data_IF_019968780134
#
_entry.id   IF_019968780134
#
_cell.length_a   1.000
_cell.length_b   1.000
_cell.length_c   1.000
_cell.angle_alpha   90.00
_cell.angle_beta   90.00
_cell.angle_gamma   90.00
#
_symmetry.space_group_name_H-M   'P 1'
#
loop_
_entity.id
_entity.type
_entity.pdbx_description
1 polymer ?
#
# COMPACT_ATOMS: atom_id res chain seq x y z
N UNK A 1 -34.83 14.65 3.36
CA UNK A 1 -33.74 13.64 2.07
C UNK A 1 -32.39 13.49 3.25
N UNK A 2 -32.43 11.79 3.19
CA UNK A 2 -31.15 11.73 4.36
C UNK A 2 -29.91 11.43 3.73
N UNK A 3 -29.06 12.18 4.39
CA UNK A 3 -27.69 11.91 3.66
C UNK A 3 -27.45 10.84 3.95
N UNK A 4 -26.12 10.07 2.98
CA UNK A 4 -26.17 8.70 3.55
C UNK A 4 -24.41 8.86 2.88
N UNK A 5 -23.43 8.50 3.91
CA UNK A 5 -21.54 8.75 3.92
C UNK A 5 -21.63 6.97 3.15
N UNK A 6 -20.52 7.35 2.46
CA UNK A 6 -19.66 6.10 2.28
C UNK A 6 -18.16 6.41 2.73
N UNK A 7 -17.72 5.52 3.58
CA UNK A 7 -16.34 5.91 4.15
C UNK A 7 -15.24 5.58 2.88
N UNK A 8 -13.69 6.04 2.78
CA UNK A 8 -12.85 5.69 1.89
C UNK A 8 -12.56 4.40 2.26
N UNK A 9 -11.80 3.73 0.63
CA UNK A 9 -11.30 2.75 1.14
C UNK A 9 -10.26 2.61 0.10
N UNK A 10 -8.94 1.89 0.40
CA UNK A 10 -7.72 1.90 -0.02
C UNK A 10 -7.19 0.27 -0.03
N UNK A 11 -6.47 0.42 -0.87
CA UNK A 11 -5.73 -1.22 -0.98
C UNK A 11 -4.14 -1.00 -0.57
N UNK A 12 -4.03 -1.94 0.31
CA UNK A 12 -2.29 -2.57 0.38
C UNK A 12 -2.30 -3.98 -0.82
N UNK A 13 -1.17 -3.58 -1.45
CA UNK A 13 -0.73 -5.03 -2.03
C UNK A 13 0.64 -5.52 -1.02
N UNK A 14 0.21 -6.89 -0.80
CA UNK A 14 1.31 -7.55 0.07
C UNK A 14 2.28 -8.82 -0.58
N UNK A 15 3.15 -8.34 -1.19
CA UNK A 15 3.77 -9.41 -1.30
C UNK A 15 4.32 -11.05 0.14
N UNK A 16 4.21 -12.03 -0.02
CA UNK A 16 4.23 -12.70 1.00
C UNK A 16 5.79 -13.37 1.03
N UNK A 17 6.27 -13.50 -0.03
CA UNK A 17 7.77 -13.64 -0.61
C UNK A 17 8.32 -13.01 -0.71
N UNK A 18 9.49 -12.70 0.31
CA UNK A 18 10.22 -11.06 0.81
C UNK A 18 11.32 -11.62 -0.15
N UNK A 19 12.18 -12.90 -0.89
CA UNK A 19 13.08 -13.24 -0.90
C UNK A 19 12.84 -12.80 -2.96
N UNK A 20 11.47 -13.09 -3.23
CA UNK A 20 11.41 -12.64 -4.59
C UNK A 20 11.43 -11.21 -4.97
N UNK A 21 11.58 -10.04 -3.60
CA UNK A 21 11.77 -8.72 -4.01
C UNK A 21 13.05 -8.33 -4.13
N UNK A 22 13.96 -8.88 -3.12
CA UNK A 22 15.32 -8.95 -3.27
C UNK A 22 15.85 -9.50 -4.73
N UNK A 23 15.64 -10.42 -5.12
CA UNK A 23 15.99 -10.81 -6.63
C UNK A 23 15.32 -9.71 -7.84
N UNK A 24 14.21 -9.37 -6.75
CA UNK A 24 13.77 -8.20 -8.30
C UNK A 24 14.81 -6.83 -8.17
N UNK A 25 15.09 -6.45 -7.17
CA UNK A 25 16.22 -5.18 -6.48
C UNK A 25 17.23 -5.39 -7.32
N UNK A 26 18.06 -6.74 -6.80
CA UNK A 26 19.09 -7.38 -8.00
C UNK A 26 19.03 -7.18 -9.52
N UNK A 27 17.82 -7.98 -9.41
CA UNK A 27 18.07 -8.05 -11.29
C UNK A 27 17.43 -6.04 -12.42
N UNK A 28 16.83 -5.29 -11.13
CA UNK A 28 16.84 -3.33 -11.69
C UNK A 28 18.40 -3.17 -11.71
N UNK A 29 18.76 -3.04 -10.61
CA UNK A 29 20.53 -3.03 -10.91
C UNK A 29 21.21 -3.49 -11.76
N UNK A 30 21.58 -4.81 -11.99
CA UNK A 30 21.63 -5.49 -13.43
C UNK A 30 21.33 -4.84 -14.45
N UNK A 31 19.97 -5.12 -14.44
CA UNK A 31 19.45 -4.25 -15.92
C UNK A 31 19.99 -2.48 -15.99
N UNK A 32 20.08 -1.67 -15.07
CA UNK A 32 20.62 -0.67 -15.02
C UNK A 32 21.92 -0.34 -15.42
N UNK A 33 23.21 -1.30 -14.97
CA UNK A 33 24.61 -1.29 -15.29
C UNK A 33 24.52 -1.82 -16.91
N UNK A 34 23.43 -2.72 -16.69
CA UNK A 34 23.53 -3.68 -18.33
C UNK A 34 23.26 -2.31 -19.11
N UNK A 35 22.41 -1.83 -18.91
CA UNK A 35 21.81 -0.79 -20.05
C UNK A 35 23.09 0.63 -20.17
N UNK A 36 23.48 1.10 -19.08
CA UNK A 36 24.34 1.70 -19.26
C UNK A 36 25.70 1.38 -20.40
N UNK A 37 26.23 -0.02 -20.41
CA UNK A 37 26.94 -0.87 -20.98
C UNK A 37 26.69 -0.49 -22.37
N UNK A 38 25.63 -0.96 -22.59
CA UNK A 38 24.89 -1.10 -23.84
C UNK A 38 24.72 0.35 -24.66
N UNK A 39 24.26 1.49 -24.07
CA UNK A 39 23.97 2.63 -24.48
C UNK A 39 26.08 2.83 -25.08
N UNK A 40 26.95 2.42 -24.32
CA UNK A 40 28.76 2.78 -24.15
C UNK A 40 28.94 2.18 -25.73
N UNK A 41 28.46 1.09 -25.97
CA UNK A 41 28.58 -0.76 -26.93
C UNK A 41 26.88 -1.11 -27.57
N UNK A 42 26.47 -0.60 -28.62
CA UNK A 42 25.22 -0.89 -29.08
C UNK A 42 25.06 -2.16 -29.74
N UNK A 43 26.76 -3.12 -29.70
CA UNK A 43 26.33 -4.87 -29.76
C UNK A 43 25.78 -5.39 -28.65
N UNK A 44 25.80 -4.98 -27.34
CA UNK A 44 25.63 -5.38 -26.14
C UNK A 44 24.09 -5.38 -25.91
N UNK A 45 23.49 -4.87 -26.91
CA UNK A 45 21.95 -4.82 -26.42
C UNK A 45 20.99 -6.29 -26.29
N UNK A 46 22.13 -7.43 -26.12
CA UNK A 46 21.37 -8.70 -26.14
C UNK A 46 21.01 -9.27 -24.44
N UNK A 47 21.88 -8.46 -23.97
CA UNK A 47 21.85 -8.78 -22.23
C UNK A 47 20.64 -7.84 -21.47
N UNK A 48 20.55 -6.84 -21.87
CA UNK A 48 19.55 -5.75 -20.90
C UNK A 48 18.09 -6.47 -21.31
N UNK A 49 18.01 -6.85 -22.88
CA UNK A 49 16.82 -7.70 -23.05
C UNK A 49 16.42 -9.03 -22.21
N UNK A 50 17.51 -9.54 -22.08
CA UNK A 50 17.04 -11.03 -21.67
C UNK A 50 16.88 -10.49 -19.85
N UNK A 51 17.91 -9.87 -19.35
CA UNK A 51 17.29 -9.35 -17.91
C UNK A 51 16.32 -8.62 -17.92
N UNK A 52 15.82 -7.77 -18.54
CA UNK A 52 13.90 -7.08 -18.84
C UNK A 52 13.09 -8.52 -19.02
N UNK A 53 13.49 -9.47 -19.52
CA UNK A 53 12.37 -10.60 -19.56
C UNK A 53 12.33 -11.44 -18.44
N UNK A 54 13.84 -11.51 -17.34
CA UNK A 54 14.11 -11.99 -16.31
C UNK A 54 13.12 -11.40 -15.15
N UNK A 55 12.96 -9.92 -15.22
CA UNK A 55 11.97 -9.18 -14.47
C UNK A 55 10.45 -9.23 -14.77
N UNK A 56 10.25 -9.41 -16.03
CA UNK A 56 8.77 -9.63 -16.54
C UNK A 56 8.45 -10.93 -15.88
N UNK A 57 8.84 -12.06 -15.62
CA UNK A 57 8.46 -13.48 -15.28
C UNK A 57 8.82 -12.88 -13.61
N UNK A 58 9.76 -12.60 -13.18
CA UNK A 58 9.84 -12.46 -12.11
C UNK A 58 9.05 -11.62 -11.25
N UNK A 59 8.48 -10.44 -12.33
CA UNK A 59 7.21 -9.82 -11.49
C UNK A 59 5.88 -10.20 -11.66
N UNK A 60 5.36 -11.91 -12.44
CA UNK A 60 4.21 -12.33 -12.44
C UNK A 60 4.19 -13.44 -11.53
N UNK A 61 5.71 -14.22 -11.07
CA UNK A 61 5.61 -14.86 -9.34
C UNK A 61 5.53 -14.13 -8.11
N UNK A 62 6.13 -12.78 -8.14
CA UNK A 62 5.68 -11.85 -7.34
C UNK A 62 4.17 -11.35 -7.10
N UNK A 63 3.23 -11.41 -8.29
CA UNK A 63 1.98 -11.41 -8.35
C UNK A 63 1.27 -12.47 -7.61
N UNK A 64 1.48 -13.30 -7.98
CA UNK A 64 1.01 -14.60 -7.65
C UNK A 64 1.03 -15.13 -6.07
N UNK A 65 2.14 -14.27 -5.11
CA UNK A 65 2.36 -14.42 -4.03
C UNK A 65 2.02 -13.03 -3.47
N UNK A 66 1.19 -12.22 -3.84
CA UNK A 66 0.80 -10.86 -3.60
C UNK A 66 -0.83 -11.01 -2.99
N UNK A 67 -0.87 -10.69 -1.76
CA UNK A 67 -2.02 -10.82 -1.09
C UNK A 67 -2.89 -9.07 -1.25
N UNK A 68 -3.91 -8.89 -1.96
CA UNK A 68 -4.75 -7.56 -1.74
C UNK A 68 -5.34 -6.87 -0.21
N UNK A 69 -5.11 -6.86 0.82
CA UNK A 69 -5.88 -6.50 1.51
C UNK A 69 -6.57 -4.62 1.46
N UNK A 70 -8.00 -4.58 1.41
CA UNK A 70 -9.10 -3.70 1.30
C UNK A 70 -8.97 -3.16 2.58
N UNK A 71 -8.52 -1.97 3.03
CA UNK A 71 -8.55 -1.04 3.96
C UNK A 71 -9.66 -0.19 4.00
N UNK A 72 -10.92 -0.26 4.95
CA UNK A 72 -11.72 1.19 4.92
C UNK A 72 -11.45 1.93 6.34
N UNK A 73 -11.51 3.22 6.02
CA UNK A 73 -11.87 4.53 7.36
C UNK A 73 -12.92 3.75 8.37
N UNK A 74 -13.06 4.58 8.88
CA UNK A 74 -13.90 4.43 10.52
C UNK A 74 -14.67 5.03 10.53
N UNK A 75 -15.84 5.14 11.03
CA UNK A 75 -16.91 6.32 11.96
C UNK A 75 -16.25 6.99 12.38
N UNK A 76 -16.00 8.41 12.50
CA UNK A 76 -15.34 9.54 12.88
C UNK A 76 -15.57 8.87 14.59
N UNK A 77 -16.43 8.55 15.33
CA UNK A 77 -16.45 8.82 16.92
C UNK A 77 -15.59 7.14 17.02
N UNK A 78 -15.62 6.12 16.32
CA UNK A 78 -14.77 4.75 16.43
C UNK A 78 -13.19 5.11 16.58
N UNK A 79 -12.92 5.52 15.59
CA UNK A 79 -11.42 6.29 15.34
C UNK A 79 -10.86 7.45 16.75
N UNK A 80 -12.12 8.35 17.00
CA UNK A 80 -11.56 9.00 18.01
C UNK A 80 -11.70 8.30 19.47
N UNK A 81 -12.58 7.52 19.70
CA UNK A 81 -12.12 6.54 20.61
C UNK A 81 -11.16 5.77 20.91
N UNK A 82 -10.51 5.20 19.88
CA UNK A 82 -9.65 4.41 19.60
C UNK A 82 -8.55 5.37 20.06
N UNK A 83 -8.39 6.28 19.99
CA UNK A 83 -7.01 7.27 20.01
C UNK A 83 -7.29 7.78 21.65
N UNK A 84 -8.01 7.90 22.16
CA UNK A 84 -8.48 7.91 23.95
C UNK A 84 -7.86 6.68 24.25
N UNK A 85 -8.59 5.28 24.22
CA UNK A 85 -7.94 4.55 24.30
C UNK A 85 -6.61 3.94 24.42
N UNK A 86 -5.59 4.60 23.62
CA UNK A 86 -4.47 4.52 23.32
C UNK A 86 -3.65 6.19 23.99
N UNK A 87 -3.72 6.42 25.29
CA UNK A 87 -2.44 8.03 25.35
C UNK A 87 -1.27 7.73 25.19
N UNK A 88 -0.38 8.79 24.55
CA UNK A 88 0.65 9.09 24.36
C UNK A 88 1.23 8.75 25.77
N UNK A 89 2.73 8.32 25.14
CA UNK A 89 3.60 7.69 26.32
C UNK A 89 4.56 9.12 26.55
N UNK A 90 4.63 9.40 27.75
CA UNK A 90 5.20 10.67 28.61
C UNK A 90 6.47 11.33 28.06
N UNK A 91 7.46 10.49 27.81
CA UNK A 91 8.81 10.03 27.36
C UNK A 91 9.03 10.16 25.21
N UNK A 92 7.64 10.02 24.69
CA UNK A 92 7.90 9.99 23.52
C UNK A 92 7.53 10.92 22.89
N UNK A 93 8.85 11.57 22.12
CA UNK A 93 8.28 12.94 21.20
C UNK A 93 7.30 12.74 19.67
N UNK A 94 7.24 11.73 19.23
CA UNK A 94 6.30 11.24 18.25
C UNK A 94 5.02 10.89 18.92
N UNK A 95 4.71 10.43 20.17
CA UNK A 95 3.60 10.18 20.54
C UNK A 95 2.91 11.43 21.09
N UNK A 96 3.43 12.89 21.58
CA UNK A 96 3.28 13.46 22.08
C UNK A 96 2.45 14.62 20.88
N UNK A 97 3.49 14.84 19.69
CA UNK A 97 2.89 15.55 18.19
C UNK A 97 1.79 14.56 17.69
N UNK A 98 1.36 13.22 17.62
CA UNK A 98 0.37 12.47 17.14
C UNK A 98 -0.78 12.86 18.15
N UNK A 99 -0.66 12.65 19.33
CA UNK A 99 -2.13 12.52 20.21
C UNK A 99 -2.07 11.58 20.65
N UNK A 100 -1.36 10.36 20.72
CA UNK A 100 -1.55 8.61 20.58
C UNK A 100 -0.50 8.43 21.06
N UNK A 101 -0.29 6.87 21.93
CA UNK A 101 0.59 6.01 21.14
C UNK A 101 0.62 5.50 19.94
N UNK A 102 1.00 5.88 18.94
CA UNK A 102 1.12 5.87 17.46
C UNK A 102 1.54 4.02 17.25
N UNK A 103 2.08 3.50 18.23
CA UNK A 103 1.79 1.98 17.91
C UNK A 103 1.43 1.07 18.06
N UNK A 104 0.52 1.46 19.62
CA UNK A 104 -0.14 0.81 19.92
C UNK A 104 -2.02 1.20 19.85
N UNK A 105 -2.10 2.45 19.09
CA UNK A 105 -3.21 2.20 18.27
C UNK A 105 -3.05 2.04 16.62
N UNK A 106 -1.95 1.96 16.03
CA UNK A 106 -1.79 1.22 14.76
C UNK A 106 -1.81 -0.30 14.98
N UNK A 107 -1.98 -0.60 15.92
CA UNK A 107 -1.96 -2.55 16.16
C UNK A 107 -3.20 -2.94 16.37
N UNK A 108 -3.98 -1.34 16.77
CA UNK A 108 -5.77 -2.08 16.74
C UNK A 108 -6.12 -1.45 15.51
N UNK A 109 -5.90 -0.26 15.01
CA UNK A 109 -6.73 0.40 14.18
C UNK A 109 -6.48 -0.72 12.82
N UNK A 110 -5.24 -0.86 12.53
CA UNK A 110 -5.28 -1.84 10.99
C UNK A 110 -6.10 -2.75 11.19
N UNK A 111 -5.95 -3.80 12.06
CA UNK A 111 -7.12 -5.19 11.93
C UNK A 111 -8.64 -4.60 11.66
N UNK A 112 -8.79 -3.53 12.62
CA UNK A 112 -9.97 -3.12 12.48
C UNK A 112 -10.56 -2.24 11.30
N UNK A 113 -9.82 -1.63 10.38
CA UNK A 113 -9.73 -1.04 9.32
C UNK A 113 -9.82 -2.14 7.47
N UNK A 114 -9.12 -3.16 8.04
CA UNK A 114 -9.24 -4.76 6.75
C UNK A 114 -10.99 -4.99 6.84
N UNK A 115 -11.27 -4.80 5.07
CA UNK A 115 -12.60 -5.33 5.33
C UNK A 115 -12.46 -6.21 4.25
N UNK A 116 -11.28 -6.33 4.08
CA UNK A 116 -11.49 -7.78 2.63
C UNK A 116 -10.33 -8.12 2.00
N UNK A 117 -9.97 -9.45 2.34
CA UNK A 117 -8.52 -9.57 1.58
C UNK A 117 -8.44 -10.66 0.60
N UNK A 118 -7.68 -10.41 -0.37
CA UNK A 118 -7.83 -11.28 -1.80
C UNK A 118 -6.70 -11.86 -2.50
N UNK A 119 -6.44 -12.70 -2.74
CA UNK A 119 -5.19 -13.32 -4.10
C UNK A 119 -5.72 -13.88 -5.30
N UNK A 120 -5.24 -13.33 -6.20
CA UNK A 120 -5.65 -13.39 -7.90
C UNK A 120 -7.29 -13.18 -7.87
N UNK A 121 -7.55 -12.05 -7.14
CA UNK A 121 -8.50 -11.47 -7.39
C UNK A 121 -9.92 -12.08 -6.62
N UNK A 122 -9.67 -13.81 -5.86
CA UNK A 122 -10.38 -14.08 -5.47
C UNK A 122 -10.53 -13.90 -4.00
N UNK A 123 -11.39 -13.77 -3.16
CA UNK A 123 -11.22 -14.10 -1.59
C UNK A 123 -10.68 -14.39 -1.06
N UNK A 124 -9.71 -14.39 0.12
CA UNK A 124 -9.01 -15.13 0.93
C UNK A 124 -10.22 -15.21 2.30
N UNK A 125 -10.08 -16.53 2.84
CA UNK A 125 -10.34 -16.30 4.33
C UNK A 125 -9.27 -15.80 5.44
N UNK A 126 -9.74 -14.79 5.90
CA UNK A 126 -8.62 -13.69 6.51
C UNK A 126 -9.86 -12.70 7.43
N UNK A 127 -9.26 -13.79 8.94
CA UNK A 127 -9.58 -12.98 9.98
C UNK A 127 -9.16 -11.62 10.82
N UNK A 128 -9.35 -10.47 10.47
CA UNK A 128 -8.50 -9.60 11.06
C UNK A 128 -7.98 -9.40 12.39
N UNK A 129 -9.26 -9.84 13.62
CA UNK A 129 -9.04 -9.68 15.08
C UNK A 129 -7.96 -10.96 15.43
N UNK A 130 -7.61 -11.89 14.82
CA UNK A 130 -7.06 -13.05 14.98
C UNK A 130 -5.82 -13.42 14.17
N UNK A 131 -6.08 -13.37 12.91
CA UNK A 131 -4.90 -13.48 11.99
C UNK A 131 -3.72 -12.31 11.64
N UNK A 132 -4.13 -11.26 11.83
CA UNK A 132 -3.10 -9.78 11.24
C UNK A 132 -1.84 -9.74 12.46
N UNK A 133 -2.47 -10.44 13.94
CA UNK A 133 -1.03 -10.26 14.71
C UNK A 133 0.21 -11.31 14.26
N UNK A 134 -0.24 -12.23 14.14
CA UNK A 134 0.66 -13.19 13.75
C UNK A 134 1.10 -12.92 12.08
N UNK A 135 0.49 -12.94 11.14
CA UNK A 135 1.39 -11.57 9.64
C UNK A 135 1.75 -10.82 10.36
N UNK A 136 1.73 -9.67 10.90
CA UNK A 136 2.65 -8.79 11.72
C UNK A 136 3.79 -8.63 12.13
N UNK A 137 3.88 -10.03 12.80
CA UNK A 137 4.92 -10.50 13.84
C UNK A 137 6.07 -11.11 12.69
N UNK A 138 5.90 -11.43 11.33
CA UNK A 138 6.73 -12.30 10.53
C UNK A 138 7.16 -10.35 9.29
N UNK A 139 6.64 -9.23 9.19
CA UNK A 139 6.45 -8.33 8.38
C UNK A 139 7.91 -7.30 8.95
N UNK A 140 8.88 -6.96 7.95
CA UNK A 140 9.56 -6.13 8.37
C UNK A 140 9.14 -4.46 8.28
N UNK A 141 9.88 -3.72 9.24
CA UNK A 141 8.94 -2.74 9.48
C UNK A 141 8.43 -1.62 8.34
N UNK A 142 9.25 -1.77 6.87
CA UNK A 142 8.83 -0.95 5.73
C UNK A 142 7.54 -1.78 5.73
N UNK A 143 7.39 -2.96 5.41
CA UNK A 143 5.67 -3.63 5.35
C UNK A 143 5.18 -2.88 5.83
N UNK A 144 5.01 -3.49 7.29
CA UNK A 144 4.36 -3.30 8.38
C UNK A 144 3.52 -1.12 8.03
N UNK A 145 4.74 -0.57 7.93
CA UNK A 145 4.15 1.40 7.69
C UNK A 145 3.34 1.28 6.80
N UNK A 146 3.65 0.57 5.74
CA UNK A 146 2.45 0.82 4.61
C UNK A 146 1.24 0.45 4.67
N UNK A 147 0.96 -0.47 5.72
CA UNK A 147 -0.18 -0.48 6.57
C UNK A 147 -0.84 0.75 7.38
N UNK A 148 0.01 1.30 8.05
CA UNK A 148 0.01 2.30 9.04
C UNK A 148 -0.31 3.12 8.16
N UNK A 149 0.60 4.17 6.96
CA UNK A 149 0.43 4.91 5.95
C UNK A 149 -0.64 5.22 5.50
N UNK A 150 -1.67 3.84 4.92
CA UNK A 150 -3.04 3.43 4.47
C UNK A 150 -3.72 3.52 4.85
N UNK A 151 -3.61 3.21 6.77
CA UNK A 151 -4.61 3.04 7.22
C UNK A 151 -4.88 4.73 8.31
N UNK A 152 -3.93 5.16 8.42
CA UNK A 152 -4.02 7.15 8.21
C UNK A 152 -4.27 7.82 7.19
N UNK A 153 -4.37 7.36 5.56
CA UNK A 153 -4.78 8.28 4.90
C UNK A 153 -6.31 7.79 4.55
N UNK A 154 -7.50 6.59 4.88
CA UNK A 154 -8.49 6.22 5.21
C UNK A 154 -9.19 7.36 6.54
N UNK A 155 -8.57 7.68 7.69
CA UNK A 155 -8.73 7.88 8.13
C UNK A 155 -9.29 9.36 8.77
N UNK A 156 -7.75 10.02 8.29
CA UNK A 156 -7.10 11.08 8.57
C UNK A 156 -6.83 12.15 6.96
N UNK A 157 -6.64 11.26 6.03
CA UNK A 157 -6.62 12.13 5.05
C UNK A 157 -7.62 12.91 4.33
N UNK A 158 -7.21 14.16 3.76
CA UNK A 158 -8.04 15.47 3.10
C UNK A 158 -8.66 14.60 2.09
N UNK A 159 -9.91 14.75 1.78
CA UNK A 159 -10.97 14.30 0.86
C UNK A 159 -10.98 15.63 0.09
N UNK A 160 -10.16 15.82 -0.92
CA UNK A 160 -10.42 17.12 -1.74
C UNK A 160 -11.47 16.61 -2.88
N UNK A 161 -12.27 17.13 -3.38
CA UNK A 161 -13.05 16.86 -4.73
C UNK A 161 -12.06 16.71 -5.97
N UNK A 162 -11.44 16.25 -6.74
CA UNK A 162 -10.46 16.36 -7.62
C UNK A 162 -10.85 16.86 -8.63
N UNK A 163 -10.32 18.42 -9.21
CA UNK A 163 -10.28 18.95 -10.14
C UNK A 163 -9.27 18.55 -11.41
N UNK A 164 -9.73 17.72 -12.33
CA UNK A 164 -8.77 17.28 -13.56
C UNK A 164 -8.62 17.94 -14.60
N UNK A 165 -7.93 19.24 -14.75
CA UNK A 165 -7.52 20.08 -16.11
C UNK A 165 -7.90 19.04 -17.44
N UNK A 166 -6.61 17.76 -17.31
CA UNK A 166 -6.76 17.20 -18.36
C UNK A 166 -8.13 16.17 -18.98
N UNK A 167 -8.81 15.94 -17.76
CA UNK A 167 -10.26 15.15 -18.22
C UNK A 167 -10.76 16.26 -18.72
N UNK A 168 -11.37 17.99 -17.65
CA UNK A 168 -11.85 18.54 -18.40
C UNK A 168 -11.91 19.14 -19.99
N UNK A 169 -10.53 18.99 -20.53
CA UNK A 169 -9.64 19.63 -21.47
C UNK A 169 -10.66 18.54 -22.46
N UNK A 170 -10.28 17.07 -22.63
CA UNK A 170 -10.77 16.14 -23.29
C UNK A 170 -11.90 16.72 -23.56
N UNK A 171 -12.79 16.53 -22.28
CA UNK A 171 -14.32 16.54 -22.18
C UNK A 171 -15.07 17.85 -23.53
N UNK A 172 -14.87 18.77 -22.89
CA UNK A 172 -14.67 20.11 -23.91
C UNK A 172 -14.53 19.73 -25.42
N UNK A 173 -13.70 19.23 -25.73
CA UNK A 173 -13.39 19.12 -26.99
C UNK A 173 -14.27 18.31 -27.57
N UNK A 174 -15.02 17.39 -27.04
CA UNK A 174 -15.41 16.11 -27.72
C UNK A 174 -17.18 17.06 -27.40
N UNK A 175 -17.52 17.98 -26.68
CA UNK A 175 -18.95 18.70 -27.10
C UNK A 175 -19.22 19.38 -27.67
N UNK A 176 -18.35 19.66 -28.54
CA UNK A 176 -17.80 20.60 -29.63
C UNK A 176 -17.90 20.53 -31.21
N UNK A 177 -17.55 19.01 -31.43
CA UNK A 177 -18.16 18.28 -32.60
C UNK A 177 -19.48 17.62 -32.49
#
# INVERSE_FOLDING_TARGET
MKLTVKRPETTVEFCLDGELFSRYEELTADLAEARKMALADGRLNGEPNTIARQIVGLAQEMRAETVTFTLRGMPRQEWAKLIAENPPREDHPVDRTFGANAEALMAEAIPACIVGVKKDGEPVEFTPATDWAELAAEMTDSQYDEFVLKTMSVNRGRQEVPFSQAAYKLTADSEQM
#
